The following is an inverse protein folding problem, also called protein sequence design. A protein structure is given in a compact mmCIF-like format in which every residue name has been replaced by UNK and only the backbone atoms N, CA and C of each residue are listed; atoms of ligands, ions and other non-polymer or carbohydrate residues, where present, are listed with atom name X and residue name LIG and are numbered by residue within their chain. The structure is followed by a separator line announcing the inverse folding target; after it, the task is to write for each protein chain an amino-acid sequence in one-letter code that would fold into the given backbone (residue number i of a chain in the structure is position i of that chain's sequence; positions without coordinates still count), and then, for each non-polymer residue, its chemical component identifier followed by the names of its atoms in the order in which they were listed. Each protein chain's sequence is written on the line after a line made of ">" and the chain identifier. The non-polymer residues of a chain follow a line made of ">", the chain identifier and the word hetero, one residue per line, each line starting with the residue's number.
data_IF_073509534931
#
_entry.id   IF_073509534931
#
_cell.length_a   1.000
_cell.length_b   1.000
_cell.length_c   1.000
_cell.angle_alpha   90.00
_cell.angle_beta   90.00
_cell.angle_gamma   90.00
#
_symmetry.space_group_name_H-M   'P 1'
#
loop_
_entity.id
_entity.type
_entity.pdbx_description
1 polymer ?
#
# COMPACT_ATOMS: atom_id res chain seq x y z
N UNK A 1 1.27 9.88 15.11
CA UNK A 1 1.65 11.80 15.23
C UNK A 1 0.87 12.40 16.29
N UNK A 2 -0.31 11.36 16.83
CA UNK A 2 -1.33 12.25 17.61
C UNK A 2 -0.56 11.65 19.30
N UNK A 3 0.58 11.19 19.57
CA UNK A 3 1.24 11.04 20.78
C UNK A 3 1.56 12.31 21.41
N UNK A 4 1.47 12.28 22.58
CA UNK A 4 2.45 13.65 23.48
C UNK A 4 3.81 13.19 24.00
N UNK A 5 4.14 11.52 23.30
CA UNK A 5 5.46 11.06 23.87
C UNK A 5 6.88 12.33 22.99
N UNK A 6 7.99 12.47 24.16
CA UNK A 6 9.06 13.01 22.89
C UNK A 6 9.71 11.99 22.25
N UNK A 7 9.83 10.76 22.63
CA UNK A 7 10.47 9.89 22.18
C UNK A 7 9.27 8.60 21.18
N UNK A 8 9.54 8.25 20.05
CA UNK A 8 8.60 7.33 19.53
C UNK A 8 9.54 6.43 18.99
N UNK A 9 9.58 4.82 19.31
CA UNK A 9 10.21 3.66 19.21
C UNK A 9 9.38 3.36 17.98
N UNK A 10 9.71 3.13 16.49
CA UNK A 10 9.15 2.31 15.73
C UNK A 10 9.40 1.01 14.88
N UNK A 11 8.71 -0.17 15.82
CA UNK A 11 9.14 -1.02 15.26
C UNK A 11 8.22 -1.63 14.10
N UNK A 12 9.01 -1.26 12.93
CA UNK A 12 8.74 -1.80 11.90
C UNK A 12 9.89 -1.37 10.60
N UNK A 13 9.54 -0.93 9.29
CA UNK A 13 10.86 -1.03 8.51
C UNK A 13 11.22 0.40 8.46
N UNK A 14 12.09 0.34 7.66
CA UNK A 14 12.82 2.17 7.93
C UNK A 14 12.20 3.35 7.24
N UNK A 15 11.74 3.01 6.08
CA UNK A 15 10.81 4.22 5.47
C UNK A 15 9.77 4.91 6.37
N UNK A 16 9.07 3.81 7.25
CA UNK A 16 8.35 4.16 8.25
C UNK A 16 8.56 5.08 9.45
N UNK A 17 9.91 4.63 10.05
CA UNK A 17 10.44 5.90 10.84
C UNK A 17 10.80 7.12 10.19
N UNK A 18 11.22 7.24 8.79
CA UNK A 18 11.66 8.37 8.53
C UNK A 18 10.25 9.07 8.06
N UNK A 19 9.17 8.16 7.87
CA UNK A 19 7.50 9.15 7.76
C UNK A 19 7.07 9.33 9.18
N UNK A 20 7.59 9.07 9.94
CA UNK A 20 7.33 9.82 11.46
C UNK A 20 8.50 10.48 12.05
N UNK A 21 9.43 10.54 11.58
CA UNK A 21 10.48 12.00 11.62
C UNK A 21 9.85 12.76 10.64
N UNK A 22 9.50 12.93 10.13
CA UNK A 22 8.90 13.22 8.82
C UNK A 22 7.60 14.18 9.24
N UNK A 23 6.92 13.72 9.89
CA UNK A 23 5.47 14.07 10.60
C UNK A 23 5.88 14.71 12.17
N UNK A 24 7.08 14.43 12.40
CA UNK A 24 7.28 14.58 14.09
C UNK A 24 8.67 15.23 13.79
N UNK A 25 8.76 16.64 13.25
CA UNK A 25 10.44 17.02 13.13
C UNK A 25 11.13 17.32 14.43
N UNK A 26 10.24 17.44 15.69
CA UNK A 26 10.73 17.77 16.93
C UNK A 26 10.91 16.76 18.17
N UNK A 27 9.98 15.52 17.43
CA UNK A 27 10.50 14.59 18.64
C UNK A 27 11.78 13.19 17.77
N UNK A 28 12.09 12.35 19.03
CA UNK A 28 13.04 11.58 18.37
C UNK A 28 12.52 10.40 18.04
N UNK A 29 12.93 10.01 17.26
CA UNK A 29 12.03 8.96 16.48
C UNK A 29 13.67 7.83 16.76
N UNK A 30 13.25 6.96 16.95
CA UNK A 30 14.02 5.41 17.09
C UNK A 30 13.44 4.33 16.31
N UNK A 31 14.77 3.33 15.29
CA UNK A 31 14.56 2.24 14.85
C UNK A 31 15.13 1.47 15.62
N UNK A 32 14.80 0.02 16.11
CA UNK A 32 15.35 -0.90 16.76
C UNK A 32 16.53 -1.26 15.43
N UNK A 33 15.86 -1.65 14.54
CA UNK A 33 17.19 -2.44 13.60
C UNK A 33 17.40 -1.52 12.43
N UNK A 34 18.37 -0.75 11.78
CA UNK A 34 18.72 0.02 10.39
C UNK A 34 18.31 -0.70 9.33
N UNK A 35 18.30 -2.11 9.20
CA UNK A 35 18.44 -2.99 8.26
C UNK A 35 17.40 -3.14 7.92
N UNK A 36 16.11 -2.97 8.78
CA UNK A 36 14.47 -3.44 8.24
C UNK A 36 14.17 -2.60 7.46
N UNK A 37 14.64 -3.44 6.27
CA UNK A 37 14.33 -2.89 5.04
C UNK A 37 12.95 -3.19 4.52
N UNK A 38 12.00 -2.85 3.32
CA UNK A 38 11.56 -2.87 1.99
C UNK A 38 11.82 -2.63 1.27
N UNK A 39 11.65 -3.96 0.40
CA UNK A 39 11.95 -4.04 -1.23
C UNK A 39 11.24 -2.92 -1.85
N UNK A 40 10.12 -2.91 -1.63
CA UNK A 40 9.46 -2.10 -2.37
C UNK A 40 10.10 -1.07 -2.28
N UNK A 41 10.10 -0.06 -1.34
CA UNK A 41 10.84 0.89 -0.69
C UNK A 41 12.35 1.27 -1.68
N UNK A 42 13.25 0.44 -1.50
CA UNK A 42 13.99 0.31 -2.28
C UNK A 42 14.65 -0.04 -3.71
N UNK A 43 13.01 -0.06 -4.28
CA UNK A 43 13.29 -0.14 -5.46
C UNK A 43 13.75 0.80 -6.64
N UNK A 44 13.46 2.58 -5.80
CA UNK A 44 13.35 3.22 -6.50
C UNK A 44 14.32 4.31 -5.42
N UNK A 45 15.18 5.16 -5.76
CA UNK A 45 15.33 6.09 -5.50
C UNK A 45 15.58 7.86 -5.51
N UNK A 46 15.92 9.01 -4.90
CA UNK A 46 15.56 10.19 -5.63
C UNK A 46 16.48 10.99 -7.06
N UNK A 47 17.23 10.02 -7.02
CA UNK A 47 17.72 10.70 -8.34
C UNK A 47 17.33 9.72 -8.95
N UNK A 48 16.38 8.25 -9.21
CA UNK A 48 15.38 8.20 -10.09
C UNK A 48 14.22 9.16 -10.57
N UNK A 49 13.94 9.69 -10.04
CA UNK A 49 12.95 10.75 -10.13
C UNK A 49 13.11 11.98 -10.38
N UNK A 50 14.36 12.64 -10.34
CA UNK A 50 15.02 13.68 -10.80
C UNK A 50 14.80 13.11 -12.51
N UNK A 51 15.75 11.84 -12.67
CA UNK A 51 15.69 11.46 -14.18
C UNK A 51 13.86 11.39 -14.62
N UNK A 52 13.27 11.30 -13.68
CA UNK A 52 11.86 10.58 -14.19
C UNK A 52 11.05 11.90 -14.80
N UNK A 53 11.63 13.29 -13.74
CA UNK A 53 10.83 14.69 -13.74
C UNK A 53 11.41 15.44 -14.99
N UNK A 54 13.11 15.04 -15.30
CA UNK A 54 13.65 15.40 -16.26
C UNK A 54 12.72 14.68 -18.08
N UNK A 55 12.41 12.98 -17.79
CA UNK A 55 11.78 12.72 -19.85
C UNK A 55 10.23 13.08 -18.89
N UNK A 56 9.98 13.42 -18.05
CA UNK A 56 8.43 13.87 -18.17
C UNK A 56 8.09 15.16 -17.58
N UNK A 57 8.75 16.59 -18.15
CA UNK A 57 8.62 17.63 -17.53
C UNK A 57 7.45 17.99 -17.20
N UNK A 58 7.32 18.85 -16.09
CA UNK A 58 5.84 19.75 -16.03
C UNK A 58 5.17 18.49 -15.30
N UNK A 59 5.08 17.26 -15.52
CA UNK A 59 4.10 16.01 -14.91
C UNK A 59 4.47 15.83 -13.23
N UNK A 60 3.11 15.87 -12.47
CA UNK A 60 3.50 16.01 -10.94
C UNK A 60 3.88 14.48 -10.53
N UNK A 61 4.76 14.41 -9.34
CA UNK A 61 4.82 13.19 -8.80
C UNK A 61 4.42 12.70 -8.02
N UNK A 62 3.11 11.61 -7.79
CA UNK A 62 2.80 11.18 -6.75
C UNK A 62 3.72 9.88 -5.98
N UNK A 63 3.97 9.80 -4.80
CA UNK A 63 4.73 8.71 -4.36
C UNK A 63 3.53 8.17 -3.24
N UNK A 64 3.18 7.08 -3.60
CA UNK A 64 2.94 6.03 -2.20
C UNK A 64 4.27 5.86 -0.66
N UNK A 65 3.30 6.44 0.16
CA UNK A 65 4.23 6.69 1.58
C UNK A 65 5.19 5.22 1.34
N UNK A 66 5.25 4.56 0.83
CA UNK A 66 6.05 2.83 0.95
C UNK A 66 7.41 3.11 -0.11
N UNK A 67 7.92 4.28 0.73
CA UNK A 67 9.33 5.04 -0.05
C UNK A 67 10.23 5.65 1.16
N UNK A 68 11.25 5.96 0.54
CA UNK A 68 12.29 6.56 1.17
C UNK A 68 12.26 8.14 1.67
N UNK A 69 12.99 8.79 2.22
CA UNK A 69 12.86 10.44 2.75
C UNK A 69 13.59 10.92 1.65
N UNK A 70 14.23 9.94 1.20
CA UNK A 70 14.81 10.77 -0.17
C UNK A 70 14.41 10.74 -1.28
N UNK A 71 12.99 9.87 -1.60
CA UNK A 71 12.25 9.93 -2.54
C UNK A 71 11.26 11.01 -2.26
N UNK A 72 11.05 10.97 -1.32
CA UNK A 72 9.53 11.80 -0.57
C UNK A 72 10.36 13.68 -0.94
N UNK A 73 11.52 13.91 -0.83
CA UNK A 73 12.19 15.15 -0.79
C UNK A 73 11.91 14.99 -2.38
N UNK A 74 11.77 14.80 -3.53
CA UNK A 74 11.92 14.95 -4.99
C UNK A 74 9.90 14.60 -5.49
N UNK A 75 9.30 14.34 -4.52
CA UNK A 75 7.91 13.84 -4.84
C UNK A 75 6.94 15.40 -4.57
N UNK A 76 6.44 15.91 -5.64
CA UNK A 76 5.29 16.43 -5.66
C UNK A 76 3.84 16.56 -4.58
N UNK A 77 3.50 15.17 -4.30
CA UNK A 77 2.39 14.89 -3.13
C UNK A 77 2.88 13.24 -2.81
N UNK A 78 2.57 13.08 -1.74
CA UNK A 78 2.50 11.76 -1.28
C UNK A 78 1.10 11.26 -0.73
N UNK A 79 0.89 9.90 -1.03
CA UNK A 79 -0.16 9.21 -1.13
C UNK A 79 -0.41 8.08 0.03
N UNK A 80 -1.49 7.26 0.51
CA UNK A 80 -1.68 5.69 0.67
C UNK A 80 -2.86 5.28 -0.41
N UNK A 81 -2.62 3.97 0.09
CA UNK A 81 -3.00 3.06 -0.81
C UNK A 81 -4.76 3.19 -0.25
N UNK A 82 -5.46 4.08 0.71
CA UNK A 82 -6.69 4.47 0.70
C UNK A 82 -6.85 5.33 0.20
N UNK A 83 -6.29 6.67 -0.46
CA UNK A 83 -6.70 8.09 -1.08
C UNK A 83 -5.63 7.99 -2.19
N UNK A 84 -5.22 7.15 -3.03
CA UNK A 84 -4.16 7.08 -4.19
C UNK A 84 -5.16 7.41 -5.13
N UNK A 85 -6.16 7.30 -5.47
CA UNK A 85 -7.30 7.65 -6.17
C UNK A 85 -7.48 9.56 -6.36
N UNK A 86 -8.28 9.74 -4.85
CA UNK A 86 -8.23 11.22 -4.40
C UNK A 86 -7.37 11.75 -4.60
N UNK A 87 -6.13 11.72 -4.32
CA UNK A 87 -5.12 12.47 -4.75
C UNK A 87 -4.69 12.64 -6.12
N UNK A 88 -4.85 11.91 -6.75
CA UNK A 88 -4.64 11.79 -8.14
C UNK A 88 -5.32 13.17 -8.90
N UNK A 89 -6.53 12.53 -8.36
CA UNK A 89 -8.03 13.38 -9.28
C UNK A 89 -7.80 14.55 -8.61
N UNK A 90 -7.24 15.19 -7.31
CA UNK A 90 -7.45 16.08 -7.49
C UNK A 90 -6.07 17.04 -7.16
N UNK A 91 -5.29 16.94 -8.36
CA UNK A 91 -4.19 17.44 -9.32
C UNK A 91 -5.01 18.17 -10.37
N UNK A 92 -6.01 18.00 -10.93
CA UNK A 92 -6.98 18.26 -12.11
C UNK A 92 -5.83 18.42 -12.94
N UNK A 93 -5.04 17.27 -13.52
CA UNK A 93 -3.98 17.16 -14.71
C UNK A 93 -4.16 16.36 -15.29
N UNK A 94 -4.07 15.61 -16.48
CA UNK A 94 -4.63 14.35 -17.49
C UNK A 94 -3.38 13.58 -17.45
N UNK A 95 -2.15 13.91 -16.73
CA UNK A 95 -1.26 12.43 -16.40
C UNK A 95 -0.73 13.18 -15.10
N UNK A 96 -0.19 11.67 -14.30
CA UNK A 96 0.89 11.98 -13.12
C UNK A 96 1.99 10.80 -13.16
N UNK A 97 2.89 11.04 -13.08
CA UNK A 97 4.20 10.31 -12.60
C UNK A 97 3.17 9.28 -11.09
N UNK A 98 3.29 7.96 -10.87
CA UNK A 98 2.83 7.53 -9.90
C UNK A 98 4.11 6.50 -9.66
N UNK A 99 4.95 6.03 -7.95
CA UNK A 99 5.48 5.50 -7.90
C UNK A 99 5.32 5.37 -6.11
N UNK A 100 6.07 3.85 -5.90
CA UNK A 100 7.17 3.40 -6.61
C UNK A 100 6.35 1.76 -7.20
N UNK A 101 5.03 1.20 -6.80
CA UNK A 101 4.25 0.17 -6.96
C UNK A 101 3.25 0.03 -7.56
N UNK A 102 3.84 -0.93 -8.85
CA UNK A 102 3.20 -0.92 -10.25
C UNK A 102 1.74 -0.97 -9.97
N UNK A 103 1.26 -2.17 -9.31
CA UNK A 103 0.27 -2.83 -8.91
C UNK A 103 -0.75 -1.93 -8.36
N UNK A 104 -0.55 -1.13 -7.30
CA UNK A 104 -0.89 0.16 -6.91
C UNK A 104 -1.36 1.13 -7.75
N UNK A 105 -0.65 1.45 -8.82
CA UNK A 105 -0.70 2.40 -10.00
C UNK A 105 -1.37 1.38 -10.83
N UNK A 106 -1.72 0.66 -11.62
CA UNK A 106 -2.55 0.04 -12.00
C UNK A 106 -4.46 0.06 -11.59
N UNK A 107 -4.13 -0.34 -10.16
CA UNK A 107 -5.37 -0.32 -9.46
C UNK A 107 -5.75 1.37 -9.21
N UNK A 108 -5.02 2.23 -9.32
CA UNK A 108 -4.96 3.57 -9.83
C UNK A 108 -5.92 4.25 -11.22
N UNK A 109 -4.98 3.88 -12.22
CA UNK A 109 -5.44 3.42 -13.31
C UNK A 109 -6.97 3.30 -13.85
N UNK A 110 -7.01 1.98 -13.21
CA UNK A 110 -8.54 1.80 -13.43
C UNK A 110 -9.59 1.96 -12.70
N UNK A 111 -9.26 3.19 -11.90
CA UNK A 111 -10.34 3.56 -10.76
C UNK A 111 -10.24 5.07 -11.49
N UNK A 112 -9.69 5.94 -12.26
CA UNK A 112 -9.35 7.41 -12.60
C UNK A 112 -9.49 7.69 -13.66
N UNK A 113 -9.39 8.82 -14.56
CA UNK A 113 -9.21 9.19 -15.93
C UNK A 113 -8.26 9.41 -15.63
N UNK A 114 -6.91 10.15 -15.04
CA UNK A 114 -5.86 10.56 -15.60
C UNK A 114 -4.95 9.54 -15.86
N UNK A 115 -3.90 9.57 -16.88
CA UNK A 115 -3.32 8.71 -16.95
C UNK A 115 -1.73 8.38 -15.92
N UNK A 116 -1.84 7.50 -15.56
CA UNK A 116 -0.52 7.02 -14.67
C UNK A 116 0.92 6.60 -15.53
N UNK A 117 1.70 7.49 -14.94
CA UNK A 117 3.08 6.80 -15.56
C UNK A 117 3.63 6.14 -14.41
N UNK A 118 3.54 4.77 -14.59
CA UNK A 118 3.90 3.59 -13.43
C UNK A 118 5.91 3.57 -13.44
N UNK A 119 6.08 3.71 -12.19
CA UNK A 119 7.44 2.86 -11.97
C UNK A 119 7.40 1.15 -11.73
N UNK A 120 8.33 0.58 -12.05
CA UNK A 120 8.20 -1.35 -11.85
C UNK A 120 8.25 -1.93 -10.48
N UNK A 121 8.50 -1.34 -9.66
CA UNK A 121 8.60 -1.57 -8.49
C UNK A 121 7.20 -3.08 -7.60
N UNK A 122 7.55 -3.89 -7.15
CA UNK A 122 6.53 -4.38 -6.68
C UNK A 122 6.47 -4.94 -4.66
N UNK A 123 5.54 -5.32 -4.10
CA UNK A 123 5.78 -5.58 -3.16
C UNK A 123 6.36 -6.98 -2.82
N UNK A 124 7.37 -7.53 -2.80
CA UNK A 124 7.87 -9.19 -2.82
C UNK A 124 6.48 -9.59 -1.84
N UNK A 125 5.49 -9.38 -1.06
CA UNK A 125 4.70 -10.18 -0.27
C UNK A 125 3.56 -10.37 -1.26
N UNK A 126 3.06 -9.00 -1.87
CA UNK A 126 1.89 -9.37 -2.71
C UNK A 126 1.57 -10.07 -3.87
N UNK A 127 3.19 -9.97 -4.54
CA UNK A 127 3.81 -10.51 -5.62
C UNK A 127 3.39 -11.90 -6.05
N UNK A 128 3.64 -12.40 -4.31
CA UNK A 128 3.60 -14.10 -4.50
C UNK A 128 2.40 -14.49 -4.92
N UNK A 129 1.02 -13.97 -4.56
CA UNK A 129 -0.38 -14.15 -4.93
C UNK A 129 -0.42 -14.47 -6.03
N UNK A 130 -1.51 -15.38 -6.47
CA UNK A 130 -2.09 -15.60 -8.14
C UNK A 130 -3.13 -15.80 -8.54
N UNK A 131 -4.34 -15.18 -9.03
CA UNK A 131 -5.61 -15.51 -9.43
C UNK A 131 -5.98 -16.55 -9.20
N UNK A 132 -5.09 -17.54 -9.73
CA UNK A 132 -5.47 -19.33 -10.02
C UNK A 132 -5.72 -20.20 -8.76
N UNK A 133 -4.35 -19.22 -7.43
CA UNK A 133 -4.68 -19.84 -6.28
C UNK A 133 -5.97 -19.21 -5.46
N UNK A 134 -6.41 -18.12 -5.75
CA UNK A 134 -7.09 -16.98 -5.28
C UNK A 134 -8.66 -18.61 -5.62
N UNK A 135 -8.91 -18.78 -6.89
CA UNK A 135 -9.72 -19.11 -7.30
C UNK A 135 -10.00 -20.83 -7.05
N UNK A 136 -8.65 -21.63 -6.49
CA UNK A 136 -8.75 -22.95 -5.88
C UNK A 136 -9.50 -22.81 -4.62
N UNK A 137 -8.42 -21.73 -3.73
CA UNK A 137 -9.22 -21.70 -2.25
C UNK A 137 -10.46 -21.68 -2.23
N UNK A 138 -11.26 -20.61 -3.27
CA UNK A 138 -12.74 -20.39 -3.06
C UNK A 138 -13.46 -21.81 -3.85
N UNK A 139 -13.17 -22.29 -4.31
CA UNK A 139 -13.44 -23.81 -5.01
C UNK A 139 -14.18 -24.57 -3.58
N UNK A 140 -12.30 -24.66 -2.88
CA UNK A 140 -12.58 -25.10 -1.51
C UNK A 140 -13.16 -24.92 0.10
N UNK A 141 -13.98 -23.60 -0.67
CA UNK A 141 -14.37 -22.78 0.93
C UNK A 141 -15.31 -22.14 0.35
N UNK A 142 -16.75 -23.06 -0.16
CA UNK A 142 -17.90 -21.96 -0.58
C UNK A 142 -18.31 -20.95 0.17
N UNK A 143 -18.68 -19.87 0.14
CA UNK A 143 -19.14 -18.62 0.76
C UNK A 143 -17.48 -18.26 1.10
N UNK A 144 -16.48 -18.76 1.01
CA UNK A 144 -15.52 -17.08 1.67
C UNK A 144 -15.77 -16.21 0.58
N UNK A 145 -15.45 -15.26 1.53
CA UNK A 145 -14.82 -13.94 0.88
C UNK A 145 -13.51 -13.51 1.26
N UNK A 146 -13.06 -13.20 0.06
CA UNK A 146 -11.21 -12.50 -0.61
C UNK A 146 -11.32 -11.70 -0.72
N UNK A 147 -10.15 -10.87 0.21
CA UNK A 147 -9.90 -9.17 0.48
C UNK A 147 -8.52 -9.32 -0.09
N UNK A 148 -8.25 -8.57 -1.37
CA UNK A 148 -7.37 -8.46 -1.54
C UNK A 148 -6.90 -6.78 -0.78
N UNK A 149 -5.26 -6.69 -0.84
CA UNK A 149 -4.64 -5.10 -1.42
C UNK A 149 -4.43 -4.76 -2.53
N UNK A 150 -4.40 -3.39 -2.73
CA UNK A 150 -4.35 -2.81 -3.96
C UNK A 150 -2.69 -2.72 -4.73
N UNK A 151 -1.73 -3.54 -3.77
CA UNK A 151 -0.74 -4.06 -4.29
C UNK A 151 -0.42 -5.50 -4.91
N UNK A 152 -1.61 -6.34 -4.70
CA UNK A 152 -1.49 -7.41 -5.39
C UNK A 152 -1.89 -7.26 -7.06
N UNK A 153 -1.05 -8.81 -7.97
CA UNK A 153 -1.36 -8.55 -9.01
C UNK A 153 -3.01 -8.29 -9.60
N UNK A 154 -3.11 -7.75 -10.95
CA UNK A 154 -4.54 -7.74 -11.08
C UNK A 154 -5.40 -8.54 -10.95
N UNK A 155 -4.90 -10.09 -11.60
CA UNK A 155 -5.35 -11.41 -11.71
C UNK A 155 -6.20 -11.37 -10.60
N UNK A 156 -5.28 -11.61 -9.25
CA UNK A 156 -5.72 -11.93 -8.19
C UNK A 156 -6.94 -10.88 -7.42
N UNK A 157 -6.81 -9.35 -7.86
CA UNK A 157 -7.62 -8.03 -7.83
C UNK A 157 -9.03 -8.35 -8.09
N UNK A 158 -8.85 -9.06 -9.73
CA UNK A 158 -10.13 -9.61 -10.26
C UNK A 158 -10.74 -10.54 -9.79
N UNK A 159 -9.87 -11.60 -9.23
CA UNK A 159 -10.52 -13.18 -8.66
C UNK A 159 -11.15 -12.47 -6.93
N UNK A 160 -10.96 -11.19 -6.56
CA UNK A 160 -11.12 -10.83 -5.22
C UNK A 160 -12.41 -10.46 -5.16
N UNK A 161 -13.43 -10.92 -3.56
CA UNK A 161 -14.43 -9.96 -3.77
C UNK A 161 -14.62 -8.38 -3.89
N UNK A 162 -13.08 -8.20 -2.53
CA UNK A 162 -12.92 -6.54 -2.34
C UNK A 162 -11.65 -6.34 -2.56
N UNK A 163 -11.17 -5.44 -3.01
CA UNK A 163 -9.95 -4.77 -3.23
C UNK A 163 -9.67 -3.56 -2.44
N UNK A 164 -8.73 -3.16 -1.59
CA UNK A 164 -8.88 -2.12 -0.58
C UNK A 164 -7.48 -2.06 0.47
N UNK A 165 -7.21 -0.76 0.20
CA UNK A 165 -5.99 -0.72 2.12
C UNK A 165 -6.53 -1.26 3.23
N UNK A 166 -5.04 -1.87 3.94
CA UNK A 166 -5.62 -2.34 5.11
C UNK A 166 -6.83 -1.78 6.10
N UNK A 167 -6.85 -0.28 5.88
CA UNK A 167 -8.19 0.17 6.54
C UNK A 167 -9.18 -0.15 6.08
N UNK A 168 -9.44 0.05 4.49
CA UNK A 168 -10.45 -0.83 4.21
C UNK A 168 -10.80 -1.82 4.17
N UNK A 169 -9.83 -3.10 4.13
CA UNK A 169 -10.14 -4.51 4.77
C UNK A 169 -10.89 -4.74 5.49
N UNK A 170 -10.00 -4.28 7.24
CA UNK A 170 -10.51 -4.19 8.78
C UNK A 170 -11.59 -3.62 8.69
N UNK A 171 -12.24 -2.09 7.77
CA UNK A 171 -13.81 -1.92 7.65
C UNK A 171 -14.96 -2.96 6.70
N UNK A 172 -13.93 -3.45 5.75
CA UNK A 172 -15.18 -4.46 5.47
C UNK A 172 -15.04 -5.37 6.08
N UNK A 173 -14.35 -6.39 6.73
CA UNK A 173 -14.62 -7.06 7.28
C UNK A 173 -15.77 -7.03 8.79
N UNK A 174 -15.27 -5.54 9.70
CA UNK A 174 -16.38 -5.34 10.37
C UNK A 174 -17.76 -5.21 10.20
N UNK A 175 -17.78 -4.23 9.18
CA UNK A 175 -19.44 -3.96 8.79
C UNK A 175 -20.25 -5.14 7.94
N UNK A 176 -19.43 -5.99 7.19
CA UNK A 176 -19.46 -7.23 6.83
C UNK A 176 -20.05 -8.52 7.48
N UNK A 177 -19.10 -8.54 8.40
CA UNK A 177 -19.12 -9.74 9.39
C UNK A 177 -19.07 -10.90 8.31
N UNK A 178 -18.49 -11.58 7.47
CA UNK A 178 -18.67 -12.33 6.47
C UNK A 178 -18.16 -13.92 7.34
N UNK A 179 -19.34 -15.01 7.17
CA UNK A 179 -18.77 -16.46 7.78
C UNK A 179 -17.69 -16.71 7.77
N UNK A 180 -17.05 -17.02 6.34
CA UNK A 180 -15.14 -17.58 6.34
C UNK A 180 -14.81 -15.95 5.43
N UNK A 181 -13.53 -15.47 5.77
CA UNK A 181 -12.74 -14.09 5.29
C UNK A 181 -11.18 -15.15 4.73
N UNK A 182 -10.30 -14.64 3.59
CA UNK A 182 -9.43 -14.54 3.85
C UNK A 182 -9.02 -12.98 3.13
N UNK A 183 -7.55 -12.86 4.24
CA UNK A 183 -6.73 -11.23 3.84
C UNK A 183 -5.73 -11.45 2.44
N UNK A 184 -5.79 -11.65 1.65
CA UNK A 184 -4.82 -11.38 0.67
C UNK A 184 -3.51 -10.36 0.91
N UNK A 185 -2.80 -10.21 2.00
CA UNK A 185 -1.96 -9.24 2.01
C UNK A 185 -1.02 -9.93 3.15
N UNK A 186 0.09 -9.50 4.21
CA UNK A 186 0.87 -10.03 5.14
C UNK A 186 -0.01 -10.44 5.77
N UNK A 187 0.56 -11.68 6.35
CA UNK A 187 -0.69 -12.51 7.66
C UNK A 187 -1.09 -12.05 8.86
N UNK A 188 0.40 -11.23 9.09
CA UNK A 188 0.25 -10.85 10.74
C UNK A 188 -1.26 -9.82 10.78
N UNK A 189 -1.34 -9.76 9.67
CA UNK A 189 -2.78 -8.49 9.66
C UNK A 189 -3.83 -9.51 9.73
N UNK A 190 -4.11 -10.45 9.43
CA UNK A 190 -5.23 -11.96 9.22
C UNK A 190 -5.51 -11.37 11.03
N UNK A 191 -4.24 -12.03 11.47
CA UNK A 191 -4.30 -12.09 13.43
C UNK A 191 -5.19 -10.85 13.89
N UNK A 192 -4.30 -10.03 13.47
CA UNK A 192 -5.01 -8.57 14.09
C UNK A 192 -6.55 -8.42 13.91
N UNK A 193 -7.19 -8.25 13.13
CA UNK A 193 -8.65 -8.23 12.51
C UNK A 193 -9.33 -9.34 13.12
N UNK A 194 -8.73 -11.05 13.15
CA UNK A 194 -9.62 -11.77 14.01
C UNK A 194 -9.94 -11.53 15.35
N UNK A 195 -8.29 -10.98 16.03
CA UNK A 195 -8.79 -10.65 17.46
C UNK A 195 -9.99 -9.78 17.45
N UNK A 196 -10.05 -8.45 16.61
CA UNK A 196 -11.62 -8.00 16.75
C UNK A 196 -12.79 -8.74 15.97
N UNK A 197 -12.34 -9.60 15.36
CA UNK A 197 -13.70 -10.27 14.82
C UNK A 197 -14.07 -11.63 15.14
N UNK A 198 -14.42 -12.44 16.37
CA UNK A 198 -13.98 -13.26 17.35
C UNK A 198 -14.99 -14.51 16.33
N UNK A 199 -15.93 -13.50 15.80
CA UNK A 199 -17.35 -14.39 15.35
C UNK A 199 -16.87 -14.85 13.67
N UNK A 200 -16.26 -14.10 12.91
CA UNK A 200 -15.67 -14.30 12.21
C UNK A 200 -14.07 -15.39 11.55
N UNK A 201 -14.29 -16.19 10.84
CA UNK A 201 -13.67 -17.43 10.42
C UNK A 201 -12.41 -17.02 9.42
N UNK A 202 -11.43 -16.88 10.07
CA UNK A 202 -9.87 -16.39 9.24
C UNK A 202 -9.41 -18.09 8.22
N UNK A 203 -9.03 -17.72 7.34
CA UNK A 203 -7.88 -18.54 6.19
C UNK A 203 -6.71 -17.69 6.37
N UNK A 204 -5.92 -18.69 6.15
CA UNK A 204 -4.39 -17.83 6.32
C UNK A 204 -3.53 -18.88 5.45
#
# INVERSE_FOLDING_TARGET
>A
SKTSADKIIMCGVHFMAETAKLMNPTKKVFLPDMQAGCSLASSITGEDVRLLKQKYPGVPVVSYVNTSADVKAETDVCCTSANAVKVVESLNVEKVIFLPDQYLADYVAKNTKVKIISWKGTCVVHEQFTGKEIQDIKNQNPGIKIIAHPECPPDVIEASDFAGSTSGMIKYVKDNQPKKVMLVTECSMSDNVEADNPNVSFIK
#
